data_IF_205049119251
#
_entry.id   IF_205049119251
#
_cell.length_a   1.000
_cell.length_b   1.000
_cell.length_c   1.000
_cell.angle_alpha   90.00
_cell.angle_beta   90.00
_cell.angle_gamma   90.00
#
_symmetry.space_group_name_H-M   'P 1'
#
loop_
_entity.id
_entity.type
_entity.pdbx_description
1 polymer ?
#
# COMPACT_ATOMS: atom_id res chain seq x y z
N UNK A 1 -1.16 -13.84 13.47
CA UNK A 1 -0.92 -12.90 14.19
C UNK A 1 -0.77 -12.01 13.08
N UNK A 2 -1.62 -10.54 12.88
CA UNK A 2 -1.19 -9.68 12.44
C UNK A 2 -0.80 -8.61 12.63
N UNK A 3 0.01 -7.69 11.89
CA UNK A 3 0.28 -6.74 12.05
C UNK A 3 -0.39 -5.30 11.62
N UNK A 4 -0.82 -4.36 12.29
CA UNK A 4 -1.81 -3.38 11.60
C UNK A 4 -1.02 -2.13 11.67
N UNK A 5 -0.78 -1.29 10.28
CA UNK A 5 -0.34 0.12 10.36
C UNK A 5 -1.80 0.91 9.71
N UNK A 6 -2.35 2.11 10.30
CA UNK A 6 -3.18 2.83 9.73
C UNK A 6 -2.38 4.02 9.02
N UNK A 7 -2.80 3.67 7.75
CA UNK A 7 -2.44 4.54 7.09
C UNK A 7 -2.76 5.98 6.61
N UNK A 8 -3.97 6.62 7.32
CA UNK A 8 -4.70 7.91 7.09
C UNK A 8 -4.17 8.88 7.25
N UNK A 9 -3.14 8.82 7.66
CA UNK A 9 -2.25 10.23 7.46
C UNK A 9 -0.53 10.33 6.55
N UNK A 10 -1.21 8.91 6.13
CA UNK A 10 0.06 9.36 4.70
C UNK A 10 -0.64 9.89 3.56
N UNK A 11 -0.07 10.67 2.74
CA UNK A 11 -0.53 11.95 1.61
C UNK A 11 0.15 11.00 0.30
N UNK A 12 1.36 10.00 0.15
CA UNK A 12 2.12 9.46 -0.53
C UNK A 12 1.86 7.92 -0.67
N UNK A 13 2.32 7.28 -1.98
CA UNK A 13 1.82 5.97 -2.31
C UNK A 13 2.45 5.31 -0.55
N UNK A 14 2.09 4.47 -0.03
CA UNK A 14 2.51 3.60 1.09
C UNK A 14 3.13 2.30 0.83
N UNK A 15 3.15 1.89 -0.38
CA UNK A 15 2.99 0.63 -1.20
C UNK A 15 4.83 0.49 -1.60
N UNK A 16 5.17 -0.26 -2.07
CA UNK A 16 6.60 -0.64 -2.37
C UNK A 16 7.71 0.11 -3.40
N UNK A 17 7.03 1.42 -4.02
CA UNK A 17 7.82 2.34 -4.70
C UNK A 17 8.45 3.20 -3.91
N UNK A 18 9.85 3.49 -4.60
CA UNK A 18 10.74 4.80 -4.18
C UNK A 18 9.54 5.78 -3.89
N UNK A 19 8.32 5.98 -4.35
CA UNK A 19 8.17 7.47 -4.63
C UNK A 19 7.33 8.37 -2.90
N UNK A 20 8.26 9.22 -2.56
CA UNK A 20 7.49 9.93 -1.60
C UNK A 20 6.67 11.63 -1.49
N UNK A 21 6.79 11.41 -3.48
CA UNK A 21 5.33 12.42 -3.80
C UNK A 21 4.30 12.65 -3.78
N UNK A 22 4.19 13.54 -2.75
CA UNK A 22 2.42 13.69 -2.23
C UNK A 22 1.33 13.15 -3.38
N UNK A 23 0.29 12.49 -3.25
CA UNK A 23 -0.26 11.97 -4.36
C UNK A 23 -1.36 13.27 -4.73
N UNK A 24 -1.58 13.78 -5.88
CA UNK A 24 -1.58 14.67 -6.74
C UNK A 24 -3.42 14.77 -6.12
N UNK A 25 -3.89 16.60 -6.12
CA UNK A 25 -5.14 16.60 -6.01
C UNK A 25 -6.09 16.41 -7.32
N UNK A 26 -7.44 15.54 -6.91
CA UNK A 26 -7.82 14.78 -7.53
C UNK A 26 -8.59 15.51 -8.83
N UNK A 27 -8.82 15.01 -9.98
CA UNK A 27 -9.16 15.62 -11.36
C UNK A 27 -10.78 15.69 -11.14
N UNK A 28 -11.58 16.22 -11.92
CA UNK A 28 -12.44 16.32 -12.38
C UNK A 28 -12.97 15.82 -14.12
N UNK A 29 -13.36 14.09 -14.14
CA UNK A 29 -13.47 13.25 -15.09
C UNK A 29 -15.16 13.44 -15.22
N UNK A 30 -15.78 14.55 -16.38
CA UNK A 30 -17.17 14.13 -15.99
C UNK A 30 -18.15 15.46 -15.03
N UNK A 31 -18.59 14.22 -14.38
CA UNK A 31 -19.12 14.47 -12.99
C UNK A 31 -18.24 13.87 -12.09
N UNK A 32 -17.51 13.62 -11.98
CA UNK A 32 -16.84 12.34 -10.94
C UNK A 32 -15.28 12.72 -10.95
N UNK A 33 -14.98 12.34 -9.64
CA UNK A 33 -13.34 12.90 -8.96
C UNK A 33 -12.97 11.35 -9.59
N UNK A 34 -11.66 12.03 -10.23
CA UNK A 34 -10.69 10.62 -10.59
C UNK A 34 -9.42 11.08 -9.44
N UNK A 35 -9.01 10.17 -8.67
CA UNK A 35 -8.15 10.08 -7.57
C UNK A 35 -6.96 9.44 -9.02
N UNK A 36 -5.16 9.69 -8.49
CA UNK A 36 -3.87 9.08 -9.05
C UNK A 36 -3.79 8.17 -8.40
N UNK A 37 -4.09 7.50 -7.41
CA UNK A 37 -4.00 6.61 -6.39
C UNK A 37 -5.21 5.97 -6.62
N UNK A 38 -5.20 4.59 -6.68
CA UNK A 38 -6.24 3.23 -6.34
C UNK A 38 -7.11 3.29 -4.84
N UNK A 39 -8.19 2.97 -4.58
CA UNK A 39 -9.02 3.08 -5.75
C UNK A 39 -9.78 4.79 -6.46
N UNK A 40 -9.35 4.98 -8.27
CA UNK A 40 -9.76 5.85 -8.29
C UNK A 40 -10.89 6.75 -8.02
N UNK A 41 -11.77 5.97 -7.47
CA UNK A 41 -12.95 6.57 -7.01
C UNK A 41 -12.41 7.64 -6.00
N UNK A 42 -11.48 7.76 -5.31
CA UNK A 42 -11.54 8.24 -3.79
C UNK A 42 -11.44 7.72 -2.70
N UNK A 43 -12.02 6.14 -2.58
CA UNK A 43 -12.25 5.70 -1.32
C UNK A 43 -10.50 4.78 -1.21
N UNK A 44 -10.68 4.28 0.13
CA UNK A 44 -9.19 3.49 0.49
C UNK A 44 -10.22 2.05 0.71
N UNK A 45 -8.47 1.61 0.33
CA UNK A 45 -8.86 -0.16 0.65
C UNK A 45 -8.93 -0.02 2.48
N UNK A 46 -9.84 -1.25 3.19
CA UNK A 46 -9.90 -1.18 4.35
C UNK A 46 -8.42 -1.59 4.76
N UNK A 47 -8.34 -2.96 3.65
CA UNK A 47 -6.41 -3.54 4.34
C UNK A 47 -6.27 -4.05 2.92
N UNK A 48 -4.52 -4.03 2.54
CA UNK A 48 -3.61 -4.45 2.01
C UNK A 48 -2.62 -5.27 3.08
N UNK A 49 -2.64 -6.49 2.42
CA UNK A 49 -2.17 -7.64 3.09
C UNK A 49 -0.54 -8.16 2.74
N UNK A 50 0.47 -7.98 3.17
CA UNK A 50 2.13 -8.65 3.20
C UNK A 50 2.49 -9.58 4.13
N UNK A 51 2.42 -10.40 3.38
CA UNK A 51 3.67 -11.49 4.34
C UNK A 51 4.73 -11.05 5.04
N UNK A 52 5.00 -11.03 6.19
CA UNK A 52 5.74 -10.69 7.07
C UNK A 52 6.21 -11.36 7.93
N UNK A 53 7.57 -12.58 7.89
CA UNK A 53 7.70 -13.14 9.55
C UNK A 53 6.91 -13.71 10.25
N UNK A 54 6.46 -14.67 9.18
CA UNK A 54 5.51 -15.26 9.68
C UNK A 54 4.27 -15.00 9.93
N UNK A 55 3.98 -13.71 10.13
CA UNK A 55 3.04 -13.10 10.39
C UNK A 55 2.27 -12.20 8.80
N UNK A 56 1.12 -11.43 8.98
CA UNK A 56 0.82 -10.35 7.80
C UNK A 56 1.31 -9.31 8.23
N UNK A 57 1.62 -8.27 7.52
CA UNK A 57 1.34 -7.30 7.58
C UNK A 57 0.36 -6.50 7.00
N UNK A 58 -0.83 -5.67 7.76
CA UNK A 58 -1.87 -4.91 6.78
C UNK A 58 -1.77 -3.39 7.04
N UNK A 59 -2.00 -2.83 5.80
CA UNK A 59 -1.88 -1.37 5.54
C UNK A 59 -3.62 -1.05 5.49
N UNK A 60 -3.93 -0.29 6.55
CA UNK A 60 -5.06 0.11 6.67
C UNK A 60 -5.57 1.15 5.94
N UNK A 61 -6.71 1.53 5.54
CA UNK A 61 -6.87 2.91 5.45
C UNK A 61 -6.30 3.60 3.87
N UNK A 62 -5.91 3.08 3.30
CA UNK A 62 -4.75 3.19 1.96
C UNK A 62 -4.99 3.34 0.70
N UNK A 63 -4.57 4.61 0.48
CA UNK A 63 -4.81 4.86 -1.12
C UNK A 63 -3.09 4.30 -1.96
N UNK A 64 -3.12 3.71 -3.06
CA UNK A 64 -1.59 3.00 -3.79
C UNK A 64 -1.49 3.63 -4.59
N UNK A 65 -0.51 3.86 -5.73
CA UNK A 65 -0.27 3.70 -6.98
C UNK A 65 -0.71 3.03 -7.83
N UNK A 66 -1.03 3.17 -8.53
CA UNK A 66 -1.71 2.16 -9.89
C UNK A 66 -0.72 0.35 -10.60
N UNK A 67 1.25 1.71 -10.22
CA UNK A 67 1.96 0.32 -10.09
C UNK A 67 2.25 -0.60 -8.80
N UNK A 68 1.89 -0.04 -7.62
CA UNK A 68 1.98 -0.66 -6.88
C UNK A 68 0.86 -2.04 -6.27
N UNK A 69 -0.07 -1.51 -6.80
CA UNK A 69 -1.67 -2.00 -7.06
C UNK A 69 -2.08 -3.47 -7.88
N UNK A 70 -0.64 -3.27 -8.95
CA UNK A 70 -1.36 -4.17 -9.69
C UNK A 70 0.12 -5.26 -10.12
N UNK A 71 1.39 -4.84 -8.87
CA UNK A 71 2.47 -5.90 -8.28
C UNK A 71 1.88 -6.50 -7.41
N UNK A 72 1.05 -5.97 -6.47
CA UNK A 72 0.52 -6.76 -5.26
C UNK A 72 -0.26 -7.53 -5.78
N UNK A 73 -1.58 -7.38 -6.64
CA UNK A 73 -2.24 -8.21 -7.23
C UNK A 73 -1.60 -9.34 -7.76
N UNK A 74 -0.66 -9.04 -9.09
CA UNK A 74 0.17 -10.01 -9.45
C UNK A 74 1.16 -11.26 -8.51
N UNK A 75 1.34 -10.29 -7.76
CA UNK A 75 2.30 -11.55 -6.56
C UNK A 75 0.80 -12.28 -6.14
N UNK A 76 0.45 -12.10 -5.31
CA UNK A 76 -1.30 -12.49 -5.19
C UNK A 76 -1.37 -13.58 -6.05
N UNK A 77 -1.73 -13.53 -6.75
CA UNK A 77 -2.43 -14.17 -7.77
C UNK A 77 -1.57 -15.27 -8.21
N UNK A 78 -0.14 -15.23 -8.48
CA UNK A 78 0.42 -16.14 -8.95
C UNK A 78 1.27 -16.84 -7.39
N UNK A 79 1.10 -16.25 -6.07
CA UNK A 79 1.05 -16.85 -4.91
C UNK A 79 2.79 -16.46 -4.36
N UNK A 80 3.34 -15.77 -5.12
CA UNK A 80 4.92 -15.35 -4.92
C UNK A 80 4.36 -14.37 -3.85
N UNK A 81 4.62 -15.56 -2.32
CA UNK A 81 4.67 -14.45 -1.27
C UNK A 81 6.10 -14.16 -0.73
N UNK A 82 6.86 -14.52 -1.56
CA UNK A 82 8.62 -14.33 -1.53
C UNK A 82 8.68 -13.19 -1.74
N UNK A 83 8.24 -12.38 -2.80
CA UNK A 83 8.39 -11.33 -3.37
C UNK A 83 7.05 -10.30 -2.67
N UNK A 84 6.37 -10.76 -2.13
CA UNK A 84 5.44 -10.18 -1.39
C UNK A 84 5.79 -9.52 -0.03
N UNK A 85 7.01 -10.86 0.99
CA UNK A 85 7.59 -10.76 2.12
C UNK A 85 8.61 -9.15 1.66
N UNK A 86 9.45 -9.60 0.21
CA UNK A 86 10.19 -8.93 0.23
C UNK A 86 9.76 -6.87 -0.05
N UNK A 87 8.21 -6.86 -0.62
CA UNK A 87 7.75 -5.60 -0.29
C UNK A 87 7.28 -5.45 1.24
N UNK A 88 7.08 -5.95 1.72
CA UNK A 88 6.92 -5.59 3.57
C UNK A 88 7.72 -5.02 3.82
N UNK A 89 9.02 -5.61 3.53
CA UNK A 89 10.14 -5.11 4.37
C UNK A 89 10.67 -3.71 3.97
N UNK A 90 10.55 -3.37 1.95
CA UNK A 90 10.35 -2.24 2.24
C UNK A 90 9.16 -1.13 2.36
N UNK A 91 8.20 -1.50 2.66
CA UNK A 91 7.10 -0.61 3.29
C UNK A 91 7.89 -0.13 4.64
N UNK A 92 8.14 -1.16 5.12
CA UNK A 92 8.40 -1.13 6.67
C UNK A 92 10.05 0.14 6.95
N UNK A 93 10.77 -0.24 5.95
CA UNK A 93 11.75 0.72 6.00
C UNK A 93 11.34 2.04 5.44
N UNK A 94 10.53 2.23 4.56
CA UNK A 94 10.07 3.16 3.90
C UNK A 94 9.13 4.04 5.00
N UNK A 95 8.03 3.43 6.08
CA UNK A 95 7.71 4.48 6.82
C UNK A 95 8.21 4.60 7.85
N UNK A 96 9.50 4.13 8.24
CA UNK A 96 10.58 4.47 9.05
C UNK A 96 9.81 3.60 10.61
N UNK A 97 9.11 2.50 10.33
CA UNK A 97 8.42 1.95 11.21
C UNK A 97 9.42 0.84 12.18
N UNK A 98 9.43 0.53 13.64
CA UNK A 98 10.47 -0.36 13.56
C UNK A 98 9.69 -1.71 14.47
N UNK A 99 9.61 -2.45 13.87
CA UNK A 99 9.11 -3.83 13.64
C UNK A 99 9.78 -5.05 14.35
N UNK A 100 10.94 -4.47 14.45
CA UNK A 100 12.19 -5.82 14.90
C UNK A 100 12.17 -5.73 16.21
N UNK A 101 11.44 -4.87 17.33
CA UNK A 101 11.32 -5.10 18.65
C UNK A 101 10.22 -5.91 19.31
N UNK A 102 10.60 -7.55 19.31
CA UNK A 102 10.04 -8.24 20.38
C UNK A 102 11.04 -8.81 20.86
#
# INVERSE_FOLDING_TARGET
>A
MNIYIDASYINFCPGPCNSKTPESEPINIGSELYYSFKPHSGGKYACIYYPYKSRNLCLKNVRICSGCNNRHMEFWDENDYEKLEKDANIIIKKLNLNLDLD
#
